data_IF_484646071539
#
_entry.id   IF_484646071539
#
_cell.length_a   1.000
_cell.length_b   1.000
_cell.length_c   1.000
_cell.angle_alpha   90.00
_cell.angle_beta   90.00
_cell.angle_gamma   90.00
#
_symmetry.space_group_name_H-M   'P 1'
#
loop_
_entity.id
_entity.type
_entity.pdbx_description
1 polymer ?
#
# COMPACT_ATOMS: atom_id res chain seq x y z
N UNK A 1 12.72 -16.07 20.61
CA UNK A 1 11.94 -16.00 20.30
C UNK A 1 12.22 -15.84 18.94
N UNK A 2 11.79 -15.31 19.12
CA UNK A 2 11.39 -14.69 18.35
C UNK A 2 11.21 -14.79 17.02
N UNK A 3 11.77 -15.24 16.43
CA UNK A 3 11.91 -15.56 14.70
C UNK A 3 10.36 -16.37 15.30
N UNK A 4 9.75 -16.86 16.33
CA UNK A 4 9.08 -18.26 16.07
C UNK A 4 7.67 -17.41 15.51
N UNK A 5 7.53 -16.54 16.36
CA UNK A 5 6.25 -15.95 16.21
C UNK A 5 5.88 -15.53 14.63
N UNK A 6 7.18 -15.03 14.00
CA UNK A 6 6.85 -14.40 12.98
C UNK A 6 6.48 -15.14 11.67
N UNK A 7 6.25 -16.37 12.16
CA UNK A 7 6.50 -17.41 11.15
C UNK A 7 4.73 -17.52 10.95
N UNK A 8 4.21 -17.28 11.99
CA UNK A 8 2.72 -18.32 12.05
C UNK A 8 1.86 -17.06 12.49
N UNK A 9 1.67 -16.39 11.73
CA UNK A 9 0.60 -15.22 12.09
C UNK A 9 -0.64 -15.37 11.84
N UNK A 10 -1.37 -15.68 12.01
CA UNK A 10 -2.90 -15.94 12.07
C UNK A 10 -3.90 -14.69 11.56
N UNK A 11 -4.25 -14.82 10.72
CA UNK A 11 -5.69 -13.62 10.20
C UNK A 11 -6.58 -13.35 11.30
N UNK A 12 -6.76 -11.94 11.83
CA UNK A 12 -8.21 -11.94 13.03
C UNK A 12 -8.79 -12.57 12.29
N UNK A 13 -9.18 -11.74 10.94
CA UNK A 13 -10.55 -11.29 10.69
C UNK A 13 -11.63 -12.70 9.90
N UNK A 14 -10.38 -13.72 9.74
CA UNK A 14 -10.78 -15.04 8.40
C UNK A 14 -10.20 -16.53 9.43
N UNK A 15 -9.19 -16.27 10.36
CA UNK A 15 -8.39 -17.41 10.36
C UNK A 15 -7.27 -18.01 10.04
N UNK A 16 -7.65 -17.32 8.53
CA UNK A 16 -6.85 -17.95 7.92
C UNK A 16 -5.34 -17.90 7.98
N UNK A 17 -4.42 -18.55 7.10
CA UNK A 17 -3.07 -19.02 7.58
C UNK A 17 -2.35 -17.12 6.45
N UNK A 18 -1.48 -16.92 7.12
CA UNK A 18 -0.90 -15.79 6.28
C UNK A 18 1.02 -16.02 5.69
N UNK A 19 0.84 -16.04 4.91
CA UNK A 19 2.44 -15.71 4.05
C UNK A 19 3.39 -14.33 4.70
N UNK A 20 4.61 -14.81 4.66
CA UNK A 20 5.69 -13.66 4.19
C UNK A 20 5.61 -13.13 2.96
N UNK A 21 6.02 -11.58 2.81
CA UNK A 21 6.17 -11.01 1.30
C UNK A 21 6.00 -9.96 2.21
N UNK A 22 6.94 -9.19 0.93
CA UNK A 22 7.01 -7.49 0.88
C UNK A 22 6.26 -6.68 0.01
N UNK A 23 5.47 -5.76 0.53
CA UNK A 23 4.73 -4.81 0.15
C UNK A 23 5.01 -3.92 -0.08
N UNK A 24 4.11 -2.93 -1.37
CA UNK A 24 4.89 -1.18 -0.94
C UNK A 24 3.43 -0.54 -0.36
N UNK A 25 3.54 -0.19 0.46
CA UNK A 25 2.76 0.89 1.22
C UNK A 25 2.89 2.32 0.61
N UNK A 26 1.48 2.71 0.41
CA UNK A 26 1.33 3.99 -0.20
C UNK A 26 0.66 5.09 1.05
N UNK A 27 1.37 6.13 1.17
CA UNK A 27 0.89 7.24 2.13
C UNK A 27 0.48 8.61 1.89
N UNK A 28 -0.35 9.30 2.02
CA UNK A 28 -0.71 10.52 1.48
C UNK A 28 -0.68 11.54 3.14
N UNK A 29 0.58 12.37 2.90
CA UNK A 29 0.69 13.28 3.59
C UNK A 29 0.70 14.74 2.87
N UNK A 30 -0.17 15.28 3.49
CA UNK A 30 -1.09 16.02 2.86
C UNK A 30 -1.30 16.20 1.67
N UNK A 31 -0.98 16.77 0.13
CA UNK A 31 -1.35 16.50 -1.18
C UNK A 31 -0.42 15.45 -1.60
N UNK A 32 0.78 14.87 -0.89
CA UNK A 32 1.77 14.05 -1.54
C UNK A 32 1.56 12.95 -1.04
N UNK A 33 1.92 12.26 -2.01
CA UNK A 33 1.70 11.04 -2.23
C UNK A 33 3.16 9.71 -1.99
N UNK A 34 3.04 9.27 -0.60
CA UNK A 34 4.60 8.54 -0.95
C UNK A 34 4.55 7.14 -0.89
N UNK A 35 5.20 6.52 -0.99
CA UNK A 35 5.50 5.10 -1.19
C UNK A 35 6.52 4.58 -0.40
N UNK A 36 6.38 3.34 0.28
CA UNK A 36 7.31 2.96 1.09
C UNK A 36 7.28 1.53 0.70
N UNK A 37 8.73 0.79 -0.19
CA UNK A 37 8.26 0.13 -0.71
C UNK A 37 9.65 -1.00 -0.09
N UNK A 38 9.10 -2.50 -0.08
CA UNK A 38 9.93 -3.36 0.53
C UNK A 38 9.50 -3.74 1.62
N UNK A 39 8.41 -3.62 1.97
CA UNK A 39 7.48 -3.31 3.46
C UNK A 39 7.13 -5.33 3.87
N UNK A 40 8.02 -5.33 4.76
CA UNK A 40 7.99 -7.25 4.75
C UNK A 40 6.21 -6.72 5.64
N UNK A 41 5.63 -7.74 5.21
CA UNK A 41 4.00 -8.20 5.49
C UNK A 41 4.19 -9.74 5.87
N UNK A 42 2.69 -9.96 6.70
CA UNK A 42 2.41 -11.31 6.90
C UNK A 42 0.45 -10.87 5.88
N UNK A 43 0.62 -11.63 4.79
CA UNK A 43 -0.50 -11.53 3.89
C UNK A 43 -1.37 -12.52 4.44
N UNK A 44 -2.73 -12.64 4.44
CA UNK A 44 -3.80 -13.64 4.62
C UNK A 44 -3.85 -14.14 2.94
N UNK A 45 -3.76 -15.26 2.98
CA UNK A 45 -3.88 -16.36 1.56
C UNK A 45 -5.05 -16.14 0.93
N UNK A 46 -6.63 -15.78 1.86
CA UNK A 46 -7.70 -15.88 1.44
C UNK A 46 -8.87 -14.77 1.89
N UNK A 47 -8.07 -13.68 2.78
CA UNK A 47 -8.53 -12.66 2.64
C UNK A 47 -7.87 -11.35 2.31
N UNK A 48 -6.62 -11.64 2.03
CA UNK A 48 -5.63 -10.81 1.33
C UNK A 48 -5.43 -9.61 2.44
N UNK A 49 -5.74 -9.51 3.72
CA UNK A 49 -5.49 -8.73 5.16
C UNK A 49 -3.72 -8.58 4.82
N UNK A 50 -3.30 -7.59 5.53
CA UNK A 50 -1.84 -7.06 5.65
C UNK A 50 -1.25 -7.09 6.84
N UNK A 51 -0.66 -7.84 7.71
CA UNK A 51 -0.31 -7.52 8.71
C UNK A 51 1.05 -7.34 9.23
N UNK A 52 1.86 -6.22 9.95
CA UNK A 52 2.92 -6.36 10.12
C UNK A 52 3.33 -6.25 11.31
N UNK A 53 4.91 -6.76 11.47
CA UNK A 53 5.35 -7.06 12.91
C UNK A 53 5.93 -5.52 13.02
N UNK A 54 5.86 -5.47 14.65
CA UNK A 54 5.84 -3.99 15.29
C UNK A 54 6.59 -3.53 15.28
N UNK A 55 8.25 -3.90 14.36
CA UNK A 55 8.93 -3.23 14.29
C UNK A 55 8.64 -2.34 12.80
N UNK A 56 8.20 -3.14 11.75
CA UNK A 56 7.98 -2.92 10.61
C UNK A 56 6.67 -1.52 10.66
N UNK A 57 5.97 -1.67 12.00
CA UNK A 57 5.23 -0.30 11.76
C UNK A 57 5.41 0.49 12.80
N UNK A 58 6.57 0.83 13.47
CA UNK A 58 7.23 1.08 13.86
C UNK A 58 7.85 2.19 12.89
N UNK A 59 9.05 1.76 12.33
CA UNK A 59 9.75 2.16 11.39
C UNK A 59 8.48 2.80 10.31
N UNK A 60 7.72 2.60 10.08
CA UNK A 60 6.32 3.14 9.30
C UNK A 60 6.17 4.33 9.92
N UNK A 61 5.73 4.16 11.07
CA UNK A 61 5.44 5.19 11.83
C UNK A 61 6.37 6.15 11.81
N UNK A 62 7.73 6.15 12.09
CA UNK A 62 8.72 6.53 12.46
C UNK A 62 8.96 7.59 11.07
N UNK A 63 9.21 7.33 9.86
CA UNK A 63 9.22 7.84 8.71
C UNK A 63 7.86 8.73 8.39
N UNK A 64 6.84 8.46 8.80
CA UNK A 64 6.07 9.49 8.70
C UNK A 64 5.53 10.42 9.83
N UNK A 65 6.22 10.66 11.03
CA UNK A 65 6.31 11.56 11.47
C UNK A 65 7.42 12.30 11.00
N UNK A 66 8.41 11.44 10.29
CA UNK A 66 9.98 12.42 9.74
C UNK A 66 9.09 12.93 8.81
N UNK A 67 7.69 13.51 7.90
CA UNK A 67 7.38 13.43 7.22
C UNK A 67 8.07 13.18 5.65
N UNK A 68 8.47 12.37 5.81
CA UNK A 68 8.96 11.74 4.80
C UNK A 68 9.87 12.41 3.90
N UNK A 69 11.30 13.03 4.67
CA UNK A 69 12.47 13.78 3.92
C UNK A 69 12.95 13.33 2.90
N UNK A 70 13.07 14.03 1.93
CA UNK A 70 13.41 14.71 0.70
C UNK A 70 14.93 13.04 0.52
N UNK A 71 15.87 13.60 1.97
CA UNK A 71 16.96 12.84 1.12
C UNK A 71 16.75 11.45 1.65
N UNK A 72 15.82 10.82 2.42
CA UNK A 72 15.96 9.73 2.31
C UNK A 72 15.64 8.69 1.48
N UNK A 73 14.66 9.56 0.56
CA UNK A 73 13.70 8.68 -0.87
C UNK A 73 14.77 8.16 -1.41
N UNK A 74 14.60 6.81 -2.02
CA UNK A 74 15.69 5.97 -2.86
C UNK A 74 15.46 6.34 -3.88
N UNK A 75 13.87 6.79 -4.31
CA UNK A 75 13.62 7.28 -5.80
C UNK A 75 12.84 7.89 -6.20
N UNK A 76 12.15 8.68 -7.04
CA UNK A 76 10.92 9.07 -7.44
C UNK A 76 10.22 8.80 -8.06
N UNK A 77 8.82 8.39 -8.23
CA UNK A 77 8.10 8.12 -9.52
C UNK A 77 7.20 9.13 -10.03
N UNK A 78 7.19 9.47 -11.26
CA UNK A 78 5.56 10.01 -11.96
C UNK A 78 4.28 9.65 -11.54
N UNK A 79 3.33 10.23 -11.20
CA UNK A 79 1.79 9.62 -10.99
C UNK A 79 1.00 10.32 -11.54
N UNK A 80 0.17 10.12 -12.78
CA UNK A 80 -0.75 10.82 -13.37
C UNK A 80 -1.78 10.88 -12.68
N UNK A 81 -2.19 11.74 -12.85
CA UNK A 81 -3.49 12.61 -12.16
C UNK A 81 -4.57 12.89 -12.91
N UNK A 82 -5.81 12.12 -12.95
CA UNK A 82 -6.63 12.52 -13.98
C UNK A 82 -7.83 13.48 -13.47
N UNK A 83 -8.70 14.59 -13.78
CA UNK A 83 -10.01 15.17 -13.38
C UNK A 83 -10.57 14.76 -14.18
N UNK A 84 -11.95 14.20 -13.33
CA UNK A 84 -13.38 14.12 -14.29
C UNK A 84 -13.73 15.72 -14.50
N UNK A 85 -13.20 16.77 -13.72
CA UNK A 85 -13.87 17.75 -13.86
C UNK A 85 -13.45 18.46 -15.39
N UNK A 86 -12.06 18.29 -15.61
CA UNK A 86 -11.02 18.50 -17.16
C UNK A 86 -12.13 18.19 -18.19
N UNK A 87 -12.95 19.60 -19.58
CA UNK A 87 -13.54 19.04 -20.10
C UNK A 87 -12.94 18.69 -21.20
N UNK A 88 -11.36 18.82 -21.66
CA UNK A 88 -10.94 18.00 -22.11
C UNK A 88 -10.61 16.52 -22.04
N UNK A 89 -11.35 16.05 -21.17
CA UNK A 89 -11.26 14.56 -21.00
C UNK A 89 -12.58 14.13 -21.76
N UNK A 90 -11.77 12.81 -22.72
CA UNK A 90 -12.96 12.46 -23.98
C UNK A 90 -13.98 11.92 -22.88
N UNK A 91 -15.14 12.11 -23.29
CA UNK A 91 -16.25 11.20 -22.76
C UNK A 91 -17.05 10.18 -23.78
N UNK A 92 -16.37 10.63 -24.78
CA UNK A 92 -16.70 9.35 -25.85
C UNK A 92 -16.65 7.47 -25.19
N UNK A 93 -16.01 7.70 -24.39
CA UNK A 93 -15.33 6.58 -24.18
C UNK A 93 -16.51 5.37 -23.50
N UNK A 94 -17.92 6.22 -23.30
CA UNK A 94 -18.39 4.93 -22.49
C UNK A 94 -18.99 3.88 -23.31
N UNK A 95 -18.58 3.85 -24.56
CA UNK A 95 -18.51 2.73 -25.24
C UNK A 95 -17.78 1.81 -24.84
N UNK A 96 -16.77 1.95 -23.38
CA UNK A 96 -15.98 1.32 -22.97
C UNK A 96 -16.36 0.22 -21.66
N UNK A 97 -17.45 -0.24 -21.77
CA UNK A 97 -18.46 -1.14 -20.64
C UNK A 97 -17.50 -1.49 -19.81
N UNK A 98 -16.15 -2.22 -19.94
CA UNK A 98 -15.56 -2.96 -18.83
C UNK A 98 -14.64 -2.19 -17.92
N UNK A 99 -15.11 -0.56 -18.55
CA UNK A 99 -14.66 0.44 -17.57
C UNK A 99 -15.33 0.66 -15.83
N UNK A 100 -16.19 0.27 -15.80
CA UNK A 100 -16.41 -0.41 -14.23
C UNK A 100 -16.53 -1.68 -13.87
N UNK A 101 -15.61 -2.28 -14.47
CA UNK A 101 -14.86 -3.28 -14.14
C UNK A 101 -13.91 -3.18 -13.69
N UNK A 102 -13.12 -2.11 -12.98
CA UNK A 102 -12.01 -1.91 -12.93
C UNK A 102 -12.21 -1.60 -10.94
N UNK A 103 -13.28 -1.16 -10.64
CA UNK A 103 -13.83 -0.99 -9.49
C UNK A 103 -14.57 -2.20 -8.92
#
# INVERSE_FOLDING_TARGET
MTEINAAKVTCEACNGETRKDEVDVTMWLGSELNVIEGVPAHICDRCELQYYDSEVEEAIRALTAAGFPAWKAVRHISVPVFSLQDPALPTEHKDVPNVEALY
#
